data_IF_892420295096
#
_entry.id   IF_892420295096
#
_cell.length_a   1.000
_cell.length_b   1.000
_cell.length_c   1.000
_cell.angle_alpha   90.00
_cell.angle_beta   90.00
_cell.angle_gamma   90.00
#
_symmetry.space_group_name_H-M   'P 1'
#
loop_
_entity.id
_entity.type
_entity.pdbx_description
1 polymer ?
#
# COMPACT_ATOMS: atom_id res chain seq x y z
N UNK A 1 -6.59 10.40 20.01
CA UNK A 1 -5.74 9.30 19.17
C UNK A 1 -4.74 10.49 17.98
N UNK A 2 -3.09 9.97 17.86
CA UNK A 2 -2.58 11.18 17.58
C UNK A 2 -2.03 10.49 16.12
N UNK A 3 -2.56 11.74 14.87
CA UNK A 3 -2.74 10.97 13.35
C UNK A 3 -1.18 10.43 13.20
N UNK A 4 -1.13 9.77 12.92
CA UNK A 4 0.38 8.94 12.66
C UNK A 4 0.75 9.62 10.76
N UNK A 5 1.54 10.63 10.34
CA UNK A 5 2.11 10.52 9.04
C UNK A 5 2.91 9.20 8.50
N UNK A 6 3.22 9.27 7.70
CA UNK A 6 3.75 8.10 6.82
C UNK A 6 5.57 8.28 7.11
N UNK A 7 6.03 9.78 7.18
CA UNK A 7 7.24 10.04 7.50
C UNK A 7 8.04 10.06 8.95
N UNK A 8 6.52 9.68 9.78
CA UNK A 8 6.71 9.97 11.53
C UNK A 8 7.41 8.37 11.38
N UNK A 9 7.70 7.36 10.80
CA UNK A 9 8.48 6.06 11.09
C UNK A 9 9.05 6.05 10.17
N UNK A 10 9.82 4.82 10.81
CA UNK A 10 11.09 4.47 9.55
C UNK A 10 10.56 3.18 8.55
N UNK A 11 11.14 3.33 7.18
CA UNK A 11 10.36 2.74 6.43
C UNK A 11 10.36 1.04 6.76
N UNK A 12 11.45 0.77 7.26
CA UNK A 12 10.94 -0.38 7.86
C UNK A 12 10.44 -1.01 8.89
N UNK A 13 9.96 -0.20 9.57
CA UNK A 13 9.11 -0.35 10.84
C UNK A 13 7.77 -0.13 9.96
N UNK A 14 7.27 0.16 8.92
CA UNK A 14 6.12 0.36 8.21
C UNK A 14 5.89 -0.74 7.64
N UNK A 15 6.86 -1.29 6.32
CA UNK A 15 7.09 -2.53 6.11
C UNK A 15 6.94 -3.52 6.66
N UNK A 16 7.80 -3.34 7.96
CA UNK A 16 6.84 -5.29 9.22
C UNK A 16 5.72 -4.88 10.02
N UNK A 17 5.13 -3.37 9.46
CA UNK A 17 3.85 -3.85 10.04
C UNK A 17 2.70 -3.91 9.40
N UNK A 18 3.16 -3.36 7.88
CA UNK A 18 2.34 -3.92 6.97
C UNK A 18 2.10 -5.33 6.86
N UNK A 19 3.21 -5.98 6.67
CA UNK A 19 3.97 -7.71 6.52
C UNK A 19 3.36 -8.48 7.68
N UNK A 20 3.30 -8.32 8.50
CA UNK A 20 2.80 -8.69 9.63
C UNK A 20 0.96 -9.04 9.60
N UNK A 21 0.73 -7.71 9.32
CA UNK A 21 -0.69 -7.64 8.81
C UNK A 21 -1.53 -8.37 7.87
N UNK A 22 -0.77 -8.46 6.75
CA UNK A 22 -1.36 -8.65 5.94
C UNK A 22 -0.98 -10.61 5.79
N UNK A 23 0.30 -10.81 6.20
CA UNK A 23 0.54 -12.31 6.77
C UNK A 23 -0.58 -12.87 7.99
N UNK A 24 -1.20 -12.23 8.45
CA UNK A 24 -2.51 -12.33 9.86
C UNK A 24 -3.45 -12.46 8.98
N UNK A 25 -3.58 -11.57 8.39
CA UNK A 25 -4.82 -11.90 6.99
C UNK A 25 -5.12 -12.47 6.30
N UNK A 26 -3.84 -13.05 5.72
CA UNK A 26 -3.62 -14.27 5.12
C UNK A 26 -3.77 -15.90 5.61
N UNK A 27 -3.55 -15.67 6.35
CA UNK A 27 -2.99 -17.14 7.53
C UNK A 27 -4.69 -17.43 8.14
N UNK A 28 -5.64 -16.35 8.56
CA UNK A 28 -6.73 -16.77 8.77
C UNK A 28 -7.85 -16.92 7.63
N UNK A 29 -7.54 -16.89 6.33
CA UNK A 29 -8.63 -17.29 5.45
C UNK A 29 -8.80 -18.73 5.27
N UNK A 30 -10.01 -19.34 5.42
CA UNK A 30 -10.65 -20.66 5.89
C UNK A 30 -10.50 -20.95 4.83
N UNK A 31 -10.07 -22.57 4.35
CA UNK A 31 -10.32 -23.25 2.88
C UNK A 31 -11.92 -23.35 2.35
N UNK A 32 -13.01 -22.94 2.72
CA UNK A 32 -14.04 -22.97 2.71
C UNK A 32 -14.43 -21.22 1.99
N UNK A 33 -13.66 -20.18 2.43
CA UNK A 33 -13.61 -18.96 1.55
C UNK A 33 -13.44 -19.14 0.47
N UNK A 34 -12.47 -20.23 -0.29
CA UNK A 34 -11.49 -20.60 -1.34
C UNK A 34 -12.43 -21.54 -2.29
N UNK A 35 -13.64 -22.08 -1.81
CA UNK A 35 -14.33 -23.32 -2.63
C UNK A 35 -14.82 -22.15 -3.69
N UNK A 36 -15.58 -23.24 -4.77
CA UNK A 36 -16.16 -22.29 -5.35
C UNK A 36 -16.12 -20.81 -6.31
N UNK A 37 -15.10 -20.34 -6.27
CA UNK A 37 -14.70 -19.14 -6.06
C UNK A 37 -16.12 -17.98 -5.45
N UNK A 38 -16.28 -18.78 -4.00
CA UNK A 38 -17.31 -17.81 -3.11
C UNK A 38 -16.60 -16.47 -2.89
N UNK A 39 -15.83 -16.09 -3.15
CA UNK A 39 -15.02 -14.76 -2.78
C UNK A 39 -15.67 -13.96 -3.49
N UNK A 40 -16.14 -14.73 -4.86
CA UNK A 40 -17.01 -13.53 -6.29
C UNK A 40 -18.48 -13.66 -6.13
N UNK A 41 -19.33 -14.10 -4.99
CA UNK A 41 -20.53 -14.35 -5.16
C UNK A 41 -20.98 -13.38 -4.09
N UNK A 42 -22.28 -12.64 -4.12
CA UNK A 42 -23.10 -11.28 -3.70
C UNK A 42 -23.18 -11.97 -1.76
N UNK A 43 -22.67 -13.51 -1.40
CA UNK A 43 -22.68 -13.79 -0.01
C UNK A 43 -21.80 -13.81 0.75
N UNK A 44 -21.12 -12.78 0.00
CA UNK A 44 -19.60 -11.76 0.82
C UNK A 44 -20.08 -11.30 1.83
N UNK A 45 -21.69 -10.50 2.29
CA UNK A 45 -21.62 -10.12 3.38
C UNK A 45 -21.36 -10.52 4.99
N UNK A 46 -20.92 -12.05 4.75
CA UNK A 46 -20.77 -12.50 5.88
C UNK A 46 -19.66 -12.83 6.50
N UNK A 47 -18.94 -13.35 5.46
CA UNK A 47 -17.25 -13.69 5.02
C UNK A 47 -16.48 -12.65 5.35
N UNK A 48 -15.19 -12.69 5.73
CA UNK A 48 -14.06 -11.79 5.87
C UNK A 48 -13.37 -12.16 4.56
N UNK A 49 -13.98 -11.18 3.65
CA UNK A 49 -12.88 -11.15 2.61
C UNK A 49 -11.64 -11.11 2.35
N UNK A 50 -11.10 -12.75 1.80
CA UNK A 50 -9.43 -12.89 2.02
C UNK A 50 -8.59 -12.08 1.51
N UNK A 51 -8.88 -10.86 0.71
CA UNK A 51 -8.07 -10.13 0.15
C UNK A 51 -7.61 -8.94 0.01
N UNK A 52 -8.24 -8.05 0.68
CA UNK A 52 -8.13 -6.86 1.00
C UNK A 52 -7.13 -6.28 1.28
N UNK A 53 -6.31 -5.42 0.26
CA UNK A 53 -5.15 -4.67 -0.06
C UNK A 53 -5.99 -3.12 -0.44
N UNK A 54 -7.00 -2.92 -0.53
CA UNK A 54 -7.93 -1.95 -0.81
C UNK A 54 -7.52 -0.64 0.05
N UNK A 55 -7.79 -0.94 1.15
CA UNK A 55 -7.70 -0.19 2.65
C UNK A 55 -5.95 0.76 2.74
N UNK A 56 -4.89 -0.25 1.92
CA UNK A 56 -3.52 0.35 1.84
C UNK A 56 -3.40 1.04 0.82
N UNK A 57 -3.98 0.69 -0.68
CA UNK A 57 -4.16 1.53 -1.35
C UNK A 57 -4.74 2.51 -1.51
N UNK A 58 -5.87 2.84 -0.82
CA UNK A 58 -6.83 3.88 -0.80
C UNK A 58 -5.67 4.97 0.34
N UNK A 59 -5.11 4.41 1.17
CA UNK A 59 -4.57 5.49 2.13
C UNK A 59 -3.25 5.95 1.61
N UNK A 60 -2.50 5.08 0.50
CA UNK A 60 -1.54 5.77 0.39
C UNK A 60 -1.81 6.60 -0.95
N UNK A 61 -2.97 6.25 -1.62
CA UNK A 61 -3.31 7.44 -2.25
C UNK A 61 -3.48 9.05 -2.11
N UNK A 62 -4.76 8.80 -0.84
CA UNK A 62 -5.02 10.05 0.06
C UNK A 62 -3.51 10.56 0.35
N UNK A 63 -2.51 9.72 1.01
CA UNK A 63 -1.62 10.81 1.31
C UNK A 63 -0.41 11.41 0.71
N UNK A 64 -0.51 11.08 -1.10
CA UNK A 64 0.19 11.62 -2.39
C UNK A 64 -0.98 12.51 -2.30
N UNK A 65 -2.19 12.61 -2.99
CA UNK A 65 -3.03 13.24 -3.60
C UNK A 65 -3.29 14.40 -2.24
N UNK A 66 -3.58 14.21 -0.94
CA UNK A 66 -3.84 15.91 -0.41
C UNK A 66 -2.91 16.39 -0.01
N UNK A 67 -1.36 15.83 -0.16
CA UNK A 67 -0.38 16.74 0.06
C UNK A 67 -0.05 17.54 -0.70
N UNK A 68 -0.31 19.20 -0.33
CA UNK A 68 -0.41 20.25 -1.13
C UNK A 68 0.78 20.97 -1.51
N UNK A 69 1.63 20.75 -0.74
CA UNK A 69 3.19 21.45 -0.83
C UNK A 69 3.78 20.30 -1.71
N UNK A 70 4.50 21.14 -2.71
CA UNK A 70 5.15 20.00 -3.74
C UNK A 70 6.48 19.53 -2.95
N UNK A 71 7.28 20.14 -2.51
CA UNK A 71 8.64 19.51 -1.78
C UNK A 71 8.14 18.28 -0.60
N UNK A 72 6.84 18.59 0.30
CA UNK A 72 6.46 17.24 0.80
C UNK A 72 6.32 16.13 0.57
N UNK A 73 5.28 16.58 -0.78
CA UNK A 73 4.70 15.09 -2.03
C UNK A 73 6.05 14.36 -2.36
N UNK A 74 7.14 15.60 -2.82
CA UNK A 74 7.64 14.53 -3.07
C UNK A 74 9.12 13.35 -2.15
N UNK A 75 9.39 14.27 -0.53
CA UNK A 75 9.08 13.46 0.67
C UNK A 75 8.59 12.16 0.72
N UNK A 76 6.85 12.79 1.01
CA UNK A 76 6.23 11.59 0.88
C UNK A 76 6.25 10.10 -0.40
N UNK A 77 6.65 10.95 -1.48
CA UNK A 77 6.63 9.50 -2.34
C UNK A 77 7.39 8.97 -2.52
N UNK A 78 8.78 9.70 -1.70
CA UNK A 78 10.50 8.97 -1.94
C UNK A 78 10.04 8.31 -0.32
N UNK A 79 9.63 8.56 0.35
CA UNK A 79 9.59 7.29 1.78
C UNK A 79 8.63 5.94 1.55
N UNK A 80 8.01 6.06 0.75
CA UNK A 80 6.67 4.96 -0.28
C UNK A 80 8.20 4.27 -1.07
N UNK A 81 8.86 4.97 -1.74
CA UNK A 81 9.71 3.91 -2.73
C UNK A 81 10.95 2.90 -1.01
N UNK A 82 11.06 4.01 -0.75
CA UNK A 82 11.87 2.72 0.98
C UNK A 82 11.02 2.50 1.14
N UNK A 83 9.84 2.15 1.35
CA UNK A 83 9.19 1.30 1.92
C UNK A 83 8.97 -0.09 1.13
N UNK A 84 8.71 0.33 -0.26
CA UNK A 84 8.72 -0.67 -1.64
C UNK A 84 9.62 -1.57 -1.20
N UNK A 85 10.99 -1.11 -1.39
CA UNK A 85 12.39 -1.63 -1.18
C UNK A 85 12.49 -2.68 0.20
N UNK A 86 12.10 -1.89 1.69
CA UNK A 86 11.60 -2.95 2.10
C UNK A 86 10.95 -4.35 2.15
N UNK A 87 10.13 -4.01 1.66
CA UNK A 87 8.84 -4.81 1.03
C UNK A 87 9.34 -5.68 0.39
N UNK A 88 10.43 -5.53 -0.72
CA UNK A 88 10.77 -6.23 -1.69
C UNK A 88 12.22 -7.40 -0.94
N UNK A 89 12.41 -7.06 0.48
CA UNK A 89 13.33 -7.96 1.08
C UNK A 89 12.57 -8.85 2.38
N UNK A 90 11.66 -8.26 2.42
CA UNK A 90 10.58 -9.14 3.14
C UNK A 90 9.54 -9.99 2.28
N UNK A 91 10.02 -9.98 0.96
CA UNK A 91 9.34 -11.02 0.13
C UNK A 91 7.63 -10.85 0.23
N UNK A 92 7.40 -9.92 0.75
CA UNK A 92 6.03 -9.18 0.90
C UNK A 92 5.24 -8.29 -0.72
N UNK A 93 5.43 -9.90 -1.73
CA UNK A 93 4.96 -9.03 -2.82
C UNK A 93 3.81 -8.28 -3.05
N UNK A 94 2.39 -9.24 -2.77
CA UNK A 94 1.25 -8.40 -2.58
C UNK A 94 1.61 -7.25 -2.04
N UNK A 95 1.81 -6.55 -1.35
CA UNK A 95 2.07 -5.47 -0.66
C UNK A 95 2.72 -4.74 -1.99
N UNK A 96 4.36 -4.97 -2.02
CA UNK A 96 5.09 -4.01 -3.03
C UNK A 96 3.86 -3.86 -4.52
N UNK A 97 3.42 -4.77 -4.95
CA UNK A 97 2.84 -4.87 -6.22
C UNK A 97 1.54 -3.95 -5.93
N UNK A 98 0.75 -4.01 -4.88
CA UNK A 98 -0.17 -2.67 -4.51
C UNK A 98 0.53 -1.52 -4.65
N UNK A 99 1.13 -1.16 -3.79
CA UNK A 99 2.18 0.08 -3.72
C UNK A 99 2.37 0.74 -5.32
N UNK A 100 3.01 -0.67 -6.03
CA UNK A 100 3.40 -0.27 -7.55
C UNK A 100 2.23 0.46 -8.32
N UNK A 101 0.96 -0.65 -8.25
CA UNK A 101 -0.36 -0.18 -8.77
C UNK A 101 -0.99 1.14 -8.47
N UNK A 102 -0.13 1.51 -7.30
CA UNK A 102 -1.02 2.83 -6.55
C UNK A 102 0.06 3.83 -7.78
N UNK A 103 1.31 3.88 -7.61
CA UNK A 103 2.02 4.99 -8.64
C UNK A 103 1.58 4.77 -10.19
N UNK A 104 1.19 3.40 -10.79
CA UNK A 104 0.53 3.81 -11.87
C UNK A 104 -0.90 4.14 -11.73
N UNK A 105 -1.78 4.50 -10.93
CA UNK A 105 -3.07 4.93 -10.90
C UNK A 105 -3.11 6.22 -11.38
N UNK A 106 -3.89 6.74 -12.36
CA UNK A 106 -4.36 7.91 -13.15
C UNK A 106 -4.03 8.87 -12.52
N UNK A 107 -4.24 9.09 -10.72
CA UNK A 107 -4.06 10.41 -9.81
C UNK A 107 -2.98 10.67 -9.71
N UNK A 108 -2.33 9.54 -9.74
CA UNK A 108 -0.70 9.73 -9.14
C UNK A 108 0.71 9.57 -10.25
N UNK A 109 0.29 8.79 -11.29
CA UNK A 109 1.35 8.73 -12.54
C UNK A 109 0.97 10.41 -13.56
N UNK A 110 0.00 10.70 -13.38
CA UNK A 110 -0.13 12.48 -13.84
C UNK A 110 0.66 13.20 -13.33
N UNK A 111 1.19 13.13 -12.34
CA UNK A 111 2.09 14.00 -11.03
C UNK A 111 3.48 14.20 -11.38
N UNK A 112 3.80 14.56 -13.10
CA UNK A 112 5.17 15.03 -13.85
C UNK A 112 5.94 15.14 -13.04
N UNK A 113 5.77 16.43 -12.35
CA UNK A 113 6.93 17.51 -11.47
C UNK A 113 7.53 16.69 -10.33
N UNK A 114 6.36 15.79 -9.89
CA UNK A 114 7.25 15.47 -8.65
C UNK A 114 7.89 14.25 -9.43
N UNK A 115 7.21 13.30 -10.24
CA UNK A 115 8.40 12.18 -10.86
C UNK A 115 9.87 12.77 -11.06
N UNK A 116 9.52 13.60 -11.80
CA UNK A 116 11.21 14.82 -12.47
C UNK A 116 11.90 15.03 -11.28
N UNK A 117 12.13 14.69 -10.04
CA UNK A 117 12.92 14.95 -8.88
C UNK A 117 14.10 13.85 -9.21
N UNK A 118 15.20 14.06 -9.17
CA UNK A 118 16.27 13.37 -9.24
C UNK A 118 16.56 12.21 -8.74
N UNK A 119 16.18 12.32 -7.20
CA UNK A 119 15.98 11.31 -6.02
C UNK A 119 15.00 10.17 -5.99
N UNK A 120 13.79 10.41 -7.00
CA UNK A 120 12.85 9.19 -7.48
C UNK A 120 13.10 8.68 -8.35
N UNK A 121 14.20 8.93 -9.49
CA UNK A 121 14.01 7.49 -10.55
C UNK A 121 15.96 6.83 -10.91
N UNK A 122 16.37 7.15 -9.07
CA UNK A 122 17.66 6.15 -9.23
C UNK A 122 17.33 4.80 -9.26
#
# INVERSE_FOLDING_TARGET
MKELHILDLQPIEFAKQLTTTSSNMIRNIESVELVDASWTKEIQKILPQPIKNEPLTNCLHHCITFTKDFWERVVVVSRMIDVMEELRLMNNFSALLALHCTFQSSQIFRLNETWKVPYILK
#
